data_IF_789968202315
#
_entry.id   IF_789968202315
#
_cell.length_a   1.000
_cell.length_b   1.000
_cell.length_c   1.000
_cell.angle_alpha   90.00
_cell.angle_beta   90.00
_cell.angle_gamma   90.00
#
_symmetry.space_group_name_H-M   'P 1'
#
loop_
_entity.id
_entity.type
_entity.pdbx_description
1 polymer ?
#
# COMPACT_ATOMS: atom_id res chain seq x y z
N UNK A 1 -2.50 4.13 -27.14
CA UNK A 1 -2.38 5.08 -26.82
C UNK A 1 -2.00 4.76 -25.16
N UNK A 2 -3.68 4.78 -24.48
CA UNK A 2 -3.57 4.32 -23.38
C UNK A 2 -3.40 3.19 -22.53
N UNK A 3 -3.06 1.70 -22.95
CA UNK A 3 -2.79 0.93 -22.56
C UNK A 3 -1.16 1.07 -22.83
N UNK A 4 -0.72 1.71 -24.00
CA UNK A 4 1.38 2.04 -23.47
C UNK A 4 1.29 2.61 -22.62
N UNK A 5 1.03 4.13 -22.34
CA UNK A 5 1.04 4.79 -20.93
C UNK A 5 1.32 3.58 -19.91
N UNK A 6 0.13 3.11 -19.29
CA UNK A 6 -0.11 2.10 -17.97
C UNK A 6 1.03 1.03 -18.26
N UNK A 7 0.96 0.48 -19.39
CA UNK A 7 2.73 -0.31 -18.70
C UNK A 7 3.66 0.27 -18.83
N UNK A 8 3.54 1.35 -19.19
CA UNK A 8 5.60 2.32 -18.88
C UNK A 8 5.36 2.53 -17.45
N UNK A 9 4.33 2.84 -16.53
CA UNK A 9 3.93 3.32 -15.33
C UNK A 9 4.07 2.21 -14.51
N UNK A 10 3.98 1.07 -14.98
CA UNK A 10 3.43 -0.18 -14.29
C UNK A 10 4.70 -0.60 -13.04
N UNK A 11 5.62 -0.03 -13.12
CA UNK A 11 7.39 -0.18 -12.32
C UNK A 11 7.63 1.33 -11.63
N UNK A 12 6.39 1.76 -11.30
CA UNK A 12 6.76 3.35 -10.48
C UNK A 12 5.42 3.37 -9.04
N UNK A 13 6.30 3.78 -8.15
CA UNK A 13 5.94 3.87 -6.65
C UNK A 13 5.95 5.56 -6.99
N UNK A 14 4.29 5.80 -6.60
CA UNK A 14 4.27 7.38 -6.54
C UNK A 14 3.99 7.41 -4.55
N UNK A 15 4.91 8.43 -4.31
CA UNK A 15 4.68 8.96 -2.78
C UNK A 15 4.59 10.39 -2.94
N UNK A 16 4.16 11.03 -1.42
CA UNK A 16 4.13 11.81 -0.90
C UNK A 16 4.31 12.14 0.30
N UNK A 17 4.77 13.19 0.85
CA UNK A 17 5.29 13.37 2.58
C UNK A 17 3.98 13.92 2.65
N UNK A 18 3.96 13.27 4.52
CA UNK A 18 3.67 14.06 5.14
C UNK A 18 4.47 14.86 6.02
N UNK A 19 3.66 16.55 5.35
CA UNK A 19 4.44 17.85 5.97
C UNK A 19 5.04 18.22 4.29
N UNK A 20 5.85 19.30 4.79
CA UNK A 20 6.65 19.56 3.60
C UNK A 20 7.52 18.89 2.98
N UNK A 21 7.86 18.49 2.00
CA UNK A 21 8.57 17.84 1.09
C UNK A 21 9.81 17.97 0.96
N UNK A 22 10.78 17.39 1.43
CA UNK A 22 12.46 17.46 1.60
C UNK A 22 12.83 17.94 0.22
N UNK A 23 13.80 18.67 0.10
CA UNK A 23 14.66 18.89 -1.44
C UNK A 23 14.79 17.84 -2.22
N UNK A 24 14.84 17.82 -3.50
CA UNK A 24 14.66 16.76 -4.66
C UNK A 24 16.19 16.06 -3.90
N UNK A 25 17.49 16.44 -4.01
CA UNK A 25 18.58 15.94 -3.91
C UNK A 25 18.50 15.21 -2.77
N UNK A 26 17.93 15.62 -1.78
CA UNK A 26 17.75 14.88 -0.58
C UNK A 26 16.65 13.74 -0.68
N UNK A 27 15.73 13.71 -1.19
CA UNK A 27 15.05 12.80 -1.24
C UNK A 27 15.44 11.79 -2.61
N UNK A 28 15.95 12.28 -3.80
CA UNK A 28 17.04 11.16 -4.44
C UNK A 28 18.06 10.80 -3.65
N UNK A 29 18.83 11.15 -3.42
CA UNK A 29 20.05 10.57 -2.91
C UNK A 29 19.88 9.00 -1.53
N UNK A 30 18.63 9.72 -0.58
CA UNK A 30 18.31 8.77 0.60
C UNK A 30 16.93 7.70 -0.13
N UNK A 31 16.72 7.43 -1.44
CA UNK A 31 15.73 6.84 -1.90
C UNK A 31 16.66 5.90 -2.53
N UNK A 32 17.77 6.59 -2.80
CA UNK A 32 18.82 5.74 -3.83
C UNK A 32 19.60 5.17 -2.61
N UNK A 33 20.58 5.23 -1.88
CA UNK A 33 20.31 4.71 -0.52
C UNK A 33 19.69 3.54 -0.53
N UNK A 34 18.28 3.73 0.23
CA UNK A 34 17.00 2.34 0.93
C UNK A 34 16.98 1.35 -0.55
N UNK A 35 16.71 1.95 -1.64
CA UNK A 35 15.93 0.74 -2.24
C UNK A 35 17.01 0.81 -3.60
N UNK A 36 17.77 1.11 -4.00
CA UNK A 36 19.17 0.75 -5.37
C UNK A 36 19.36 -1.10 -4.83
N UNK A 37 19.21 -1.97 -3.92
CA UNK A 37 19.23 -3.37 -3.59
C UNK A 37 17.64 -4.18 -4.38
N UNK A 38 16.16 -3.13 -4.68
CA UNK A 38 15.03 -3.38 -5.11
C UNK A 38 15.23 -2.94 -6.08
N UNK A 39 16.12 -2.51 -7.08
CA UNK A 39 15.93 -1.84 -8.35
C UNK A 39 15.33 -0.51 -8.94
N UNK A 40 15.70 0.46 -7.72
CA UNK A 40 15.34 1.99 -8.26
C UNK A 40 16.16 2.01 -9.22
N UNK A 41 16.09 3.14 -10.47
CA UNK A 41 16.35 3.80 -11.43
C UNK A 41 16.48 5.38 -11.61
N UNK A 42 15.58 5.75 -11.28
CA UNK A 42 15.17 6.98 -11.10
C UNK A 42 14.28 7.57 -10.26
N UNK A 43 14.36 8.63 -9.97
CA UNK A 43 13.40 9.55 -9.07
C UNK A 43 12.81 10.82 -9.72
N UNK A 44 11.99 11.18 -9.84
CA UNK A 44 11.26 12.44 -10.33
C UNK A 44 10.37 13.09 -9.18
N UNK A 45 10.36 14.42 -9.28
CA UNK A 45 9.63 15.47 -8.53
C UNK A 45 8.50 15.98 -9.47
N UNK A 46 7.46 15.95 -8.89
CA UNK A 46 6.22 16.70 -9.63
C UNK A 46 5.82 18.03 -9.24
N UNK A 47 5.35 18.90 -9.36
CA UNK A 47 5.45 20.28 -8.86
C UNK A 47 4.56 20.37 -7.60
N UNK A 48 3.47 19.10 -7.91
CA UNK A 48 2.02 19.03 -7.07
C UNK A 48 2.57 18.63 -5.64
N UNK A 49 3.54 18.11 -5.29
CA UNK A 49 4.78 17.36 -4.55
C UNK A 49 4.42 16.02 -4.07
N UNK A 50 3.95 15.54 -5.37
CA UNK A 50 4.12 14.15 -5.17
C UNK A 50 5.85 13.67 -5.82
N UNK A 51 6.26 12.57 -5.69
CA UNK A 51 7.38 11.99 -6.25
C UNK A 51 7.74 10.91 -6.64
N UNK A 52 8.03 10.52 -8.20
CA UNK A 52 7.89 9.26 -9.21
C UNK A 52 8.90 8.53 -8.47
N UNK A 53 9.04 6.94 -8.45
CA UNK A 53 10.12 6.46 -8.18
C UNK A 53 9.77 5.23 -8.97
N UNK A 54 10.91 4.76 -10.08
CA UNK A 54 10.58 4.06 -11.45
C UNK A 54 11.71 3.20 -10.45
N UNK A 55 11.32 1.76 -10.69
CA UNK A 55 11.91 0.54 -10.61
C UNK A 55 12.27 0.09 -11.73
N UNK A 56 13.48 -0.93 -11.88
CA UNK A 56 13.69 -1.69 -12.88
C UNK A 56 12.60 -2.72 -13.32
N UNK A 57 12.12 -3.80 -12.54
CA UNK A 57 10.57 -4.49 -12.15
C UNK A 57 9.70 -4.44 -11.45
N UNK A 58 8.39 -4.86 -11.69
CA UNK A 58 7.31 -4.85 -10.36
C UNK A 58 7.82 -5.32 -9.34
N UNK A 59 8.54 -6.32 -9.19
CA UNK A 59 9.16 -7.47 -7.90
C UNK A 59 9.78 -6.09 -6.90
N UNK A 60 10.41 -5.24 -7.17
CA UNK A 60 10.58 -4.14 -6.62
C UNK A 60 9.95 -2.97 -5.99
N UNK A 61 8.85 -2.77 -6.76
CA UNK A 61 7.97 -2.07 -6.35
C UNK A 61 7.24 -3.04 -5.10
N UNK A 62 6.32 -4.09 -5.40
CA UNK A 62 6.03 -4.97 -4.24
C UNK A 62 7.24 -5.24 -3.19
N UNK A 63 8.38 -5.32 -3.35
CA UNK A 63 8.62 -5.54 -1.82
C UNK A 63 9.43 -4.08 -1.61
N UNK A 64 9.13 -3.21 -1.27
CA UNK A 64 9.38 -1.60 -0.87
C UNK A 64 7.46 -1.57 -0.13
N UNK A 65 6.64 -1.90 -0.95
CA UNK A 65 5.23 -1.86 -0.20
C UNK A 65 5.05 -2.89 1.07
N UNK A 66 5.53 -3.93 0.75
CA UNK A 66 5.33 -4.85 1.73
C UNK A 66 6.04 -4.69 2.85
N UNK A 67 7.43 -4.16 2.62
CA UNK A 67 8.57 -3.54 3.39
C UNK A 67 7.83 -2.69 5.10
N UNK A 68 6.69 -1.72 4.48
CA UNK A 68 5.70 -1.09 5.50
C UNK A 68 6.35 0.74 5.40
N UNK A 69 6.28 0.76 6.53
CA UNK A 69 6.24 2.52 6.26
C UNK A 69 7.97 2.99 6.37
N UNK A 70 8.09 4.07 5.52
CA UNK A 70 9.11 4.55 5.32
C UNK A 70 9.04 5.89 5.94
N UNK A 71 10.89 6.51 5.68
CA UNK A 71 10.82 7.88 6.10
C UNK A 71 12.28 7.79 5.39
N UNK A 72 11.94 9.53 5.09
CA UNK A 72 13.45 10.30 3.57
C UNK A 72 13.30 11.59 4.98
N UNK A 73 14.79 11.51 5.18
CA UNK A 73 15.44 12.94 5.94
C UNK A 73 14.46 13.28 7.10
N UNK A 74 14.00 12.02 8.25
CA UNK A 74 12.93 12.29 9.69
C UNK A 74 11.66 12.58 9.17
N UNK A 75 11.16 12.02 7.49
CA UNK A 75 9.78 12.56 7.33
C UNK A 75 9.07 11.51 6.82
N UNK A 76 7.87 10.79 7.03
CA UNK A 76 6.99 9.95 6.88
C UNK A 76 6.75 10.34 5.19
N UNK A 77 6.93 9.13 4.34
CA UNK A 77 6.37 9.27 3.04
C UNK A 77 5.55 8.31 2.62
N UNK A 78 4.31 8.42 2.27
CA UNK A 78 3.47 7.60 2.05
C UNK A 78 3.05 7.36 0.58
N UNK A 79 3.54 6.20 0.49
CA UNK A 79 3.68 5.49 -1.41
C UNK A 79 2.52 4.60 -1.30
N UNK A 80 2.14 4.51 -2.90
CA UNK A 80 1.31 3.93 -3.30
C UNK A 80 1.96 3.74 -4.84
N UNK A 81 1.55 2.08 -5.32
CA UNK A 81 1.93 2.12 -6.74
C UNK A 81 1.04 2.31 -7.69
N UNK A 82 1.74 3.07 -8.88
CA UNK A 82 0.96 3.94 -9.70
C UNK A 82 -0.11 2.96 -10.50
N UNK A 83 -1.58 3.45 -10.58
CA UNK A 83 -2.61 2.52 -11.06
C UNK A 83 -2.89 3.97 -12.10
N UNK A 84 -3.91 3.03 -12.81
CA UNK A 84 -4.73 4.12 -13.89
C UNK A 84 -5.76 4.65 -12.93
N UNK A 85 -6.29 5.80 -13.32
CA UNK A 85 -6.76 6.78 -12.33
C UNK A 85 -6.53 7.20 -10.47
N UNK A 86 -5.33 7.00 -10.54
CA UNK A 86 -4.54 6.93 -9.56
C UNK A 86 -4.93 9.24 -8.93
N UNK A 87 -5.31 8.77 -7.94
CA UNK A 87 -5.84 10.48 -7.89
C UNK A 87 -4.17 10.81 -6.97
N UNK A 88 -3.93 11.69 -7.99
CA UNK A 88 -2.82 12.70 -6.92
C UNK A 88 -3.42 14.10 -7.14
N UNK A 89 -4.44 14.32 -6.50
CA UNK A 89 -4.67 15.80 -5.67
C UNK A 89 -4.02 15.86 -4.47
N UNK A 90 -3.61 17.18 -4.07
CA UNK A 90 -3.51 17.53 -2.95
C UNK A 90 -4.43 16.81 -1.56
N UNK A 91 -5.75 17.43 -1.92
CA UNK A 91 -6.71 16.75 -1.29
C UNK A 91 -6.63 15.10 -0.94
N UNK A 92 -6.15 14.42 -2.07
CA UNK A 92 -6.05 12.89 -1.68
C UNK A 92 -4.99 12.66 -1.24
N UNK A 93 -4.04 13.43 -1.02
CA UNK A 93 -2.74 13.30 -0.45
C UNK A 93 -3.05 13.51 1.15
N UNK A 94 -3.87 14.33 1.51
CA UNK A 94 -3.48 14.59 2.95
C UNK A 94 -5.07 13.90 3.97
N UNK A 95 -5.63 13.54 3.19
CA UNK A 95 -6.97 12.76 3.61
C UNK A 95 -6.75 11.28 3.49
N UNK A 96 -6.11 10.90 2.33
CA UNK A 96 -6.31 8.98 2.13
C UNK A 96 -5.13 8.70 2.77
N UNK A 97 -4.57 7.61 3.45
CA UNK A 97 -3.65 7.21 4.02
C UNK A 97 -3.64 5.75 3.78
N UNK A 98 -2.70 4.71 3.38
CA UNK A 98 -2.29 3.69 3.15
C UNK A 98 -2.05 2.76 4.74
N UNK A 99 -2.61 1.86 5.23
CA UNK A 99 -2.46 1.27 6.40
C UNK A 99 -2.36 -0.53 5.96
N UNK A 100 -1.26 -1.04 6.50
CA UNK A 100 -1.78 -2.32 7.05
C UNK A 100 -2.13 -2.99 7.87
N UNK A 101 -3.54 -3.58 7.81
CA UNK A 101 -4.07 -4.38 8.70
C UNK A 101 -3.44 -5.93 8.34
N UNK A 102 -3.59 -6.53 9.80
CA UNK A 102 -3.58 -8.17 10.13
C UNK A 102 -5.15 -8.60 10.62
N UNK A 103 -5.71 -9.41 9.29
CA UNK A 103 -6.94 -10.28 9.30
C UNK A 103 -6.36 -11.63 9.94
N UNK A 104 -6.85 -11.80 11.02
CA UNK A 104 -6.70 -13.10 12.14
C UNK A 104 -8.06 -14.06 11.93
N UNK A 105 -8.16 -14.91 11.89
CA UNK A 105 -9.21 -16.33 11.42
C UNK A 105 -9.85 -16.10 10.38
N UNK A 106 -9.31 -15.89 9.42
CA UNK A 106 -9.81 -15.84 7.89
C UNK A 106 -10.17 -17.10 7.62
N UNK A 107 -11.87 -17.61 7.32
CA UNK A 107 -11.94 -18.98 6.80
C UNK A 107 -11.12 -19.07 5.53
N UNK A 108 -10.81 -20.76 5.19
CA UNK A 108 -10.18 -20.75 4.45
C UNK A 108 -10.06 -20.29 2.98
N UNK A 109 -11.58 -20.79 2.75
CA UNK A 109 -12.55 -21.00 1.96
C UNK A 109 -12.22 -19.01 1.23
N UNK A 110 -11.73 -18.27 1.81
CA UNK A 110 -11.88 -17.00 2.00
C UNK A 110 -10.74 -16.48 1.22
N UNK A 111 -9.64 -17.58 1.27
CA UNK A 111 -8.19 -17.16 1.53
C UNK A 111 -7.98 -17.25 -0.26
N UNK A 112 -8.27 -16.23 -0.78
CA UNK A 112 -8.40 -15.94 -2.10
C UNK A 112 -8.31 -14.24 -2.34
N UNK A 113 -7.79 -13.87 -3.43
CA UNK A 113 -7.24 -12.29 -3.38
C UNK A 113 -8.66 -11.68 -3.50
N UNK A 114 -10.07 -12.19 -4.33
CA UNK A 114 -11.42 -11.83 -3.93
C UNK A 114 -12.08 -12.11 -2.68
N UNK A 115 -11.84 -13.22 -1.83
CA UNK A 115 -12.12 -13.42 -0.46
C UNK A 115 -11.88 -12.19 0.75
N UNK A 116 -10.56 -12.10 0.24
CA UNK A 116 -9.62 -10.85 1.05
C UNK A 116 -10.40 -9.58 1.15
N UNK A 117 -10.21 -9.27 -0.08
CA UNK A 117 -10.34 -7.98 -0.85
C UNK A 117 -11.77 -7.38 -0.19
N UNK A 118 -12.73 -8.67 -0.06
CA UNK A 118 -14.36 -8.45 0.70
C UNK A 118 -14.33 -8.55 2.06
N UNK A 119 -13.69 -8.62 3.03
CA UNK A 119 -13.19 -8.67 4.26
C UNK A 119 -12.82 -7.45 4.53
N UNK A 120 -11.65 -7.50 3.69
CA UNK A 120 -11.09 -5.84 4.16
C UNK A 120 -11.60 -4.69 3.37
N UNK A 121 -12.61 -4.64 2.93
CA UNK A 121 -13.70 -3.76 2.43
C UNK A 121 -14.57 -3.30 3.42
N UNK A 122 -14.60 -4.29 4.52
CA UNK A 122 -15.25 -3.66 5.82
C UNK A 122 -14.35 -2.75 7.05
N UNK A 123 -12.99 -2.34 6.46
CA UNK A 123 -12.10 -1.62 7.12
C UNK A 123 -11.33 -0.28 6.38
N UNK A 124 -11.90 -0.54 5.33
CA UNK A 124 -11.20 0.12 4.36
C UNK A 124 -10.90 -0.17 2.75
N UNK A 125 -10.40 0.97 1.31
CA UNK A 125 -10.18 0.20 0.73
C UNK A 125 -9.57 -0.36 0.28
N UNK A 126 -9.28 -1.66 -0.19
CA UNK A 126 -8.58 -2.64 -0.40
C UNK A 126 -7.69 -2.55 -1.05
N UNK A 127 -6.01 -2.22 -1.03
CA UNK A 127 -5.12 -2.19 -2.27
C UNK A 127 -4.43 -3.45 -2.89
N UNK A 128 -4.13 -4.00 -1.64
CA UNK A 128 -3.20 -5.34 -2.12
C UNK A 128 -2.93 -5.97 -0.46
N UNK A 129 -2.45 -7.36 -1.12
CA UNK A 129 -2.06 -8.25 0.16
C UNK A 129 -0.87 -8.68 -0.17
N UNK A 130 0.34 -8.60 0.81
CA UNK A 130 1.42 -9.43 0.94
C UNK A 130 1.52 -10.94 0.03
N UNK A 131 2.77 -10.69 -0.52
CA UNK A 131 3.50 -12.02 -0.95
C UNK A 131 2.88 -13.41 -0.25
N UNK A 132 3.78 -13.28 1.06
CA UNK A 132 3.02 -14.55 1.82
C UNK A 132 1.78 -14.98 2.56
N UNK A 133 0.47 -13.83 1.89
CA UNK A 133 -0.64 -14.23 2.30
C UNK A 133 -0.98 -14.52 0.52
N UNK A 134 -0.43 -14.19 -0.16
CA UNK A 134 -1.25 -14.36 -1.65
C UNK A 134 -0.78 -15.65 -1.88
N UNK A 135 0.22 -16.50 -1.26
CA UNK A 135 0.76 -17.71 -1.72
C UNK A 135 0.59 -18.80 -0.83
N UNK A 136 -0.13 -18.57 0.42
CA UNK A 136 -0.64 -19.12 1.47
C UNK A 136 0.32 -19.70 2.24
N UNK A 137 1.59 -19.39 2.21
CA UNK A 137 2.67 -19.50 3.04
C UNK A 137 2.60 -19.66 4.22
N UNK A 138 1.88 -18.29 4.80
CA UNK A 138 1.52 -17.73 6.00
C UNK A 138 -0.12 -18.16 6.00
N UNK A 139 -0.65 -18.58 7.18
CA UNK A 139 -2.18 -18.66 7.44
C UNK A 139 -2.38 -18.47 8.64
N UNK A 140 -1.65 -18.00 9.44
CA UNK A 140 -1.96 -17.59 10.70
C UNK A 140 -2.69 -16.54 11.16
N UNK A 141 -2.61 -15.26 9.84
CA UNK A 141 -2.84 -14.22 9.76
C UNK A 141 -2.83 -13.72 8.07
N UNK A 142 -3.56 -12.91 7.54
CA UNK A 142 -3.71 -12.47 6.23
C UNK A 142 -3.05 -10.83 6.31
N UNK A 143 -2.11 -10.29 5.78
CA UNK A 143 -1.62 -9.15 5.81
C UNK A 143 -2.07 -8.43 4.37
N UNK A 144 -2.97 -7.15 4.89
CA UNK A 144 -3.69 -6.36 3.71
C UNK A 144 -3.60 -5.27 3.53
N UNK A 145 -3.19 -4.32 3.13
CA UNK A 145 -2.85 -2.98 2.79
C UNK A 145 -4.40 -2.39 2.09
N UNK A 146 -4.77 -1.62 2.80
CA UNK A 146 -5.98 -0.78 2.90
C UNK A 146 -5.35 0.84 2.42
N UNK A 147 -6.54 1.32 1.75
CA UNK A 147 -6.54 2.66 2.30
C UNK A 147 -7.77 2.97 3.00
N UNK A 148 -7.42 4.50 3.95
CA UNK A 148 -8.58 4.69 4.89
C UNK A 148 -8.70 6.34 4.91
N UNK A 149 -9.52 6.58 5.08
CA UNK A 149 -9.26 8.07 4.79
C UNK A 149 -8.89 8.56 6.48
N UNK A 150 -8.08 9.69 6.66
CA UNK A 150 -7.58 10.42 7.80
C UNK A 150 -8.33 10.60 9.12
N UNK A 151 -8.68 10.31 10.19
CA UNK A 151 -9.22 10.58 11.00
C UNK A 151 -10.86 9.09 11.54
N UNK A 152 -10.90 8.17 10.25
CA UNK A 152 -11.47 7.46 10.22
C UNK A 152 -11.58 6.13 11.60
N UNK A 153 -12.87 6.35 12.02
CA UNK A 153 -12.51 5.15 13.15
C UNK A 153 -12.47 3.68 12.44
N UNK A 154 -11.15 3.02 13.17
CA UNK A 154 -10.96 1.72 12.96
C UNK A 154 -11.66 0.80 13.48
N UNK A 155 -12.23 -0.23 12.22
CA UNK A 155 -12.62 -1.35 12.49
C UNK A 155 -11.50 -2.24 13.32
N UNK A 156 -12.00 -3.04 14.24
CA UNK A 156 -11.35 -4.46 15.36
C UNK A 156 -11.95 -5.66 15.03
N UNK A 157 -13.12 -5.83 14.58
CA UNK A 157 -14.21 -7.10 14.34
C UNK A 157 -14.95 -6.74 12.94
N UNK A 158 -14.73 -7.92 12.28
CA UNK A 158 -16.20 -8.31 11.49
C UNK A 158 -16.70 -9.54 11.03
N UNK A 159 -17.91 -9.03 11.42
CA UNK A 159 -18.93 -10.68 11.12
C UNK A 159 -18.71 -10.58 9.78
N UNK A 160 -18.85 -11.97 9.67
CA UNK A 160 -19.11 -12.72 8.29
C UNK A 160 -20.36 -13.20 8.63
N UNK A 161 -21.29 -12.93 7.62
CA UNK A 161 -22.85 -13.91 7.49
C UNK A 161 -22.26 -14.82 6.40
N UNK A 162 -21.88 -15.91 6.74
CA UNK A 162 -21.87 -16.90 5.48
C UNK A 162 -23.12 -18.18 5.62
N UNK A 163 -23.78 -17.98 5.69
CA UNK A 163 -25.17 -18.37 6.43
C UNK A 163 -25.18 -19.85 6.96
N UNK A 164 -23.96 -20.47 7.83
CA UNK A 164 -24.31 -21.81 8.35
C UNK A 164 -23.11 -21.43 9.58
N UNK A 165 -22.48 -20.29 9.66
CA UNK A 165 -21.31 -20.00 11.28
C UNK A 165 -21.68 -18.45 10.66
N UNK A 166 -21.70 -17.72 12.31
CA UNK A 166 -20.97 -16.69 12.69
C UNK A 166 -19.60 -16.44 12.86
N UNK A 167 -19.00 -16.43 11.50
CA UNK A 167 -18.09 -16.28 11.93
C UNK A 167 -17.03 -14.97 11.87
N UNK A 168 -15.94 -14.86 12.87
CA UNK A 168 -15.55 -13.55 12.82
C UNK A 168 -14.42 -13.35 12.74
N UNK A 169 -13.95 -12.36 12.03
CA UNK A 169 -12.88 -11.74 11.71
C UNK A 169 -12.42 -10.85 12.54
N UNK A 170 -11.42 -10.70 13.60
CA UNK A 170 -10.31 -10.03 13.79
C UNK A 170 -9.48 -9.05 13.27
N UNK A 171 -9.44 -8.16 13.78
CA UNK A 171 -8.80 -6.58 12.71
C UNK A 171 -7.71 -6.36 13.31
N UNK A 172 -5.78 -6.81 13.53
CA UNK A 172 -5.46 -5.91 14.19
C UNK A 172 -4.47 -5.14 13.47
N UNK A 173 -4.38 -3.68 13.98
CA UNK A 173 -3.82 -2.83 13.01
C UNK A 173 -2.23 -2.34 13.79
N UNK A 174 -1.29 -2.74 12.62
CA UNK A 174 -0.19 -2.42 13.15
C UNK A 174 0.44 -0.78 13.09
N UNK A 175 -0.02 -0.40 14.36
CA UNK A 175 0.87 0.57 14.87
C UNK A 175 2.54 0.03 15.14
N UNK A 176 4.01 0.83 14.22
CA UNK A 176 4.76 0.36 14.88
C UNK A 176 5.13 0.74 16.28
#
# INVERSE_FOLDING_TARGET
>A
MRLEGSLFWRNYLVGHFVGPRPAFQVVNSVAKSLWSKDGLQEVIAQANGYSFFKFSEAKGVTSILERGSWFIAGRVIVLKKWERNLNLSEEAAVNRIPIWILLYNVPVELWTQKGLSYIASAAGTPLFADSATLSRKRLSYARVCIEINAGAQLVEEINLATGVSEDFVLILFRSK
#
